data_IF_961311478500
#
_entry.id   IF_961311478500
#
_cell.length_a   1.000
_cell.length_b   1.000
_cell.length_c   1.000
_cell.angle_alpha   90.00
_cell.angle_beta   90.00
_cell.angle_gamma   90.00
#
_symmetry.space_group_name_H-M   'P 1'
#
loop_
_entity.id
_entity.type
_entity.pdbx_description
1 polymer ?
#
# COMPACT_ATOMS: atom_id res chain seq x y z
N UNK A 1 -6.62 -3.60 -19.79
CA UNK A 1 -8.36 -4.11 -20.21
C UNK A 1 -9.53 -3.75 -18.28
N UNK A 2 -10.08 -2.55 -18.29
CA UNK A 2 -10.22 -2.68 -16.81
C UNK A 2 -11.84 -3.77 -17.10
N UNK A 3 -12.00 -3.95 -15.86
CA UNK A 3 -12.66 -4.98 -15.30
C UNK A 3 -13.74 -4.64 -13.99
N UNK A 4 -14.99 -4.87 -14.29
CA UNK A 4 -15.51 -4.35 -13.14
C UNK A 4 -15.79 -5.97 -12.12
N UNK A 5 -16.14 -5.36 -10.68
CA UNK A 5 -15.90 -6.22 -9.76
C UNK A 5 -16.86 -5.43 -8.60
N UNK A 6 -17.45 -6.59 -7.74
CA UNK A 6 -18.28 -6.37 -6.54
C UNK A 6 -17.47 -5.31 -5.30
N UNK A 7 -18.70 -4.89 -4.54
CA UNK A 7 -17.82 -3.79 -3.58
C UNK A 7 -18.18 -4.85 -2.35
N UNK A 8 -17.46 -4.78 -1.26
CA UNK A 8 -17.75 -5.28 0.12
C UNK A 8 -17.63 -4.41 0.87
N UNK A 9 -18.17 -4.54 2.11
CA UNK A 9 -18.13 -3.52 3.24
C UNK A 9 -16.77 -4.71 4.21
N UNK A 10 -15.70 -3.76 5.07
CA UNK A 10 -15.10 -4.21 5.87
C UNK A 10 -15.56 -5.85 6.89
N UNK A 11 -16.24 -5.67 7.18
CA UNK A 11 -17.12 -6.25 8.23
C UNK A 11 -17.72 -8.19 7.04
N UNK A 12 -17.89 -8.24 5.92
CA UNK A 12 -18.01 -9.11 4.79
C UNK A 12 -17.00 -9.52 4.66
N UNK A 13 -15.76 -8.90 4.18
CA UNK A 13 -14.64 -9.26 4.11
C UNK A 13 -13.77 -10.14 5.20
N UNK A 14 -14.09 -9.33 6.56
CA UNK A 14 -13.35 -10.25 7.45
C UNK A 14 -14.25 -11.65 7.85
N UNK A 15 -15.55 -11.52 7.73
CA UNK A 15 -16.16 -12.78 7.73
C UNK A 15 -15.80 -14.15 6.66
N UNK A 16 -15.25 -13.70 5.37
CA UNK A 16 -15.19 -14.06 4.49
C UNK A 16 -13.93 -14.56 4.52
N UNK A 17 -12.72 -13.71 5.18
CA UNK A 17 -10.79 -14.50 5.22
C UNK A 17 -10.99 -15.35 6.74
N UNK A 18 -12.07 -15.08 7.64
CA UNK A 18 -11.96 -16.05 8.95
C UNK A 18 -12.45 -17.75 8.89
N UNK A 19 -12.69 -18.24 8.07
CA UNK A 19 -12.96 -19.47 7.63
C UNK A 19 -11.47 -20.08 6.99
N UNK A 20 -10.80 -19.34 6.27
CA UNK A 20 -9.66 -19.89 5.50
C UNK A 20 -8.32 -19.58 7.08
N UNK A 21 -8.61 -18.50 7.48
CA UNK A 21 -7.60 -18.34 8.53
C UNK A 21 -7.80 -19.49 9.77
N UNK A 22 -8.77 -19.50 10.13
CA UNK A 22 -9.16 -20.71 11.08
C UNK A 22 -8.54 -22.41 10.32
N UNK A 23 -8.42 -22.24 8.76
CA UNK A 23 -7.62 -23.49 7.93
C UNK A 23 -6.29 -23.84 7.96
N UNK A 24 -5.50 -22.64 8.18
CA UNK A 24 -4.45 -22.18 8.45
C UNK A 24 -3.74 -21.74 7.11
N UNK A 25 -4.51 -21.05 5.83
CA UNK A 25 -4.15 -20.76 4.74
C UNK A 25 -3.55 -19.31 4.99
N UNK A 26 -2.28 -19.04 3.99
CA UNK A 26 -1.20 -17.84 4.44
C UNK A 26 -1.66 -16.87 3.54
N UNK A 27 -2.75 -16.34 3.99
CA UNK A 27 -3.28 -14.89 3.06
C UNK A 27 -2.01 -14.02 3.33
N UNK A 28 -1.71 -13.78 4.58
CA UNK A 28 -0.55 -12.64 4.52
C UNK A 28 0.19 -12.96 3.89
N UNK A 29 1.07 -13.87 3.22
CA UNK A 29 2.34 -14.51 2.06
C UNK A 29 1.57 -14.01 1.11
N UNK A 30 0.08 -14.41 1.05
CA UNK A 30 -0.28 -13.91 -0.73
C UNK A 30 -0.69 -12.98 -0.50
N UNK A 31 -0.60 -12.10 0.10
CA UNK A 31 -1.02 -10.47 -0.18
C UNK A 31 0.01 -9.83 -0.24
N UNK A 32 1.09 -10.60 0.76
CA UNK A 32 2.52 -9.70 0.21
C UNK A 32 3.13 -9.98 -1.24
N UNK A 33 3.02 -11.67 -1.56
CA UNK A 33 3.59 -11.67 -2.94
C UNK A 33 3.10 -10.98 -3.90
N UNK A 34 1.91 -10.50 -3.76
CA UNK A 34 1.03 -10.02 -5.30
C UNK A 34 1.36 -8.63 -5.02
N UNK A 35 1.58 -7.97 -3.41
CA UNK A 35 2.20 -6.60 -3.33
C UNK A 35 3.41 -6.29 -4.31
N UNK A 36 4.13 -7.33 -3.94
CA UNK A 36 6.16 -7.21 -3.90
C UNK A 36 5.82 -7.33 -5.37
N UNK A 37 4.90 -7.84 -5.76
CA UNK A 37 5.12 -8.08 -8.04
C UNK A 37 4.67 -6.44 -8.10
N UNK A 38 3.53 -5.65 -7.47
CA UNK A 38 2.51 -4.21 -8.19
C UNK A 38 4.07 -3.66 -7.82
N UNK A 39 4.98 -3.67 -6.74
CA UNK A 39 6.03 -2.40 -6.23
C UNK A 39 6.57 -2.52 -7.09
N UNK A 40 7.30 -4.14 -7.76
CA UNK A 40 8.29 -4.19 -8.91
C UNK A 40 8.17 -4.00 -10.57
N UNK A 41 6.43 -3.44 -10.74
CA UNK A 41 5.93 -3.25 -12.29
C UNK A 41 6.09 -1.83 -11.49
N UNK A 42 5.66 -1.13 -10.76
CA UNK A 42 5.37 0.38 -10.55
C UNK A 42 6.61 0.77 -10.58
N UNK A 43 7.99 -0.06 -10.28
CA UNK A 43 9.51 0.48 -9.93
C UNK A 43 10.20 0.64 -11.54
N UNK A 44 9.76 -0.40 -12.73
CA UNK A 44 9.90 -0.32 -13.98
C UNK A 44 9.33 0.61 -14.82
N UNK A 45 7.95 0.87 -14.02
CA UNK A 45 7.27 1.93 -14.80
C UNK A 45 7.96 3.35 -15.08
N UNK A 46 8.40 4.02 -16.37
CA UNK A 46 9.11 5.00 -16.46
C UNK A 46 8.13 6.38 -15.62
N UNK A 47 8.44 7.07 -14.77
CA UNK A 47 8.10 8.37 -14.38
C UNK A 47 7.80 9.53 -15.60
N UNK A 48 6.71 9.37 -16.18
CA UNK A 48 6.27 10.51 -17.06
C UNK A 48 5.92 11.68 -16.37
N UNK A 49 7.09 13.07 -16.52
CA UNK A 49 5.87 14.39 -16.38
C UNK A 49 5.28 14.76 -17.21
N UNK A 50 4.03 15.30 -17.03
CA UNK A 50 2.83 15.50 -17.66
C UNK A 50 2.90 16.99 -18.29
N UNK A 51 4.18 17.75 -17.30
CA UNK A 51 4.41 18.62 -18.10
C UNK A 51 6.22 18.91 -18.39
N UNK A 52 7.08 17.68 -18.63
CA UNK A 52 7.88 17.76 -19.39
C UNK A 52 7.56 16.31 -20.61
N UNK A 53 8.03 16.98 -21.96
CA UNK A 53 8.14 16.53 -23.25
C UNK A 53 9.04 15.33 -23.71
N UNK A 54 9.41 14.80 -22.37
CA UNK A 54 10.66 13.76 -22.02
C UNK A 54 10.41 12.81 -21.17
N UNK A 55 10.91 11.59 -21.84
CA UNK A 55 11.11 10.61 -20.47
C UNK A 55 12.28 11.10 -19.28
N UNK A 56 11.48 11.07 -18.48
CA UNK A 56 12.44 11.93 -17.04
C UNK A 56 13.09 10.34 -16.89
N UNK A 57 14.49 10.44 -16.84
CA UNK A 57 15.23 9.60 -16.54
C UNK A 57 15.00 9.11 -14.72
N UNK A 58 14.98 7.93 -14.78
CA UNK A 58 14.92 7.09 -13.25
C UNK A 58 15.25 8.23 -12.39
N UNK A 59 14.44 7.91 -11.20
CA UNK A 59 15.31 9.24 -10.22
C UNK A 59 15.98 8.14 -9.23
N UNK A 60 17.80 8.75 -9.97
CA UNK A 60 18.77 7.51 -9.53
C UNK A 60 18.65 8.14 -7.54
N UNK A 61 19.44 7.22 -7.40
CA UNK A 61 19.55 7.35 -5.94
C UNK A 61 20.41 8.97 -5.77
N UNK A 62 21.04 9.68 -5.04
CA UNK A 62 21.65 10.79 -5.07
C UNK A 62 23.28 10.21 -4.74
N UNK A 63 23.51 9.11 -4.68
CA UNK A 63 24.62 8.35 -4.69
C UNK A 63 25.23 7.90 -6.33
N UNK A 64 25.72 9.41 -6.99
CA UNK A 64 26.27 8.45 -7.99
C UNK A 64 27.00 7.23 -8.71
N UNK A 65 27.12 6.93 -7.16
CA UNK A 65 27.54 5.18 -7.84
C UNK A 65 26.61 3.93 -7.50
N UNK A 66 25.21 4.42 -6.89
CA UNK A 66 24.08 3.35 -6.76
C UNK A 66 22.92 3.29 -7.51
N UNK A 67 22.66 3.50 -9.10
CA UNK A 67 21.56 3.56 -9.85
C UNK A 67 20.55 3.13 -8.70
N UNK A 68 20.23 2.06 -7.67
CA UNK A 68 19.24 1.48 -7.70
C UNK A 68 17.89 2.44 -6.83
N UNK A 69 17.04 2.05 -7.06
CA UNK A 69 15.70 2.98 -6.57
C UNK A 69 15.61 2.86 -5.39
N UNK A 70 14.61 3.75 -4.70
CA UNK A 70 14.24 3.67 -3.28
C UNK A 70 13.12 3.66 -3.24
N UNK A 71 13.21 2.59 -1.59
CA UNK A 71 11.43 2.17 -1.80
C UNK A 71 11.39 2.72 -0.12
N UNK A 72 10.72 3.53 0.21
CA UNK A 72 10.20 3.92 1.80
C UNK A 72 8.59 3.04 2.02
N UNK A 73 9.03 2.31 3.02
CA UNK A 73 7.47 1.47 3.68
C UNK A 73 7.25 1.94 5.02
N UNK A 74 5.96 2.45 5.28
CA UNK A 74 5.29 2.55 6.23
C UNK A 74 4.43 1.67 6.43
N UNK A 75 5.13 1.47 8.09
CA UNK A 75 4.32 0.10 8.64
C UNK A 75 3.62 0.91 9.84
N UNK A 76 2.42 0.27 9.67
CA UNK A 76 1.58 -0.02 11.04
C UNK A 76 1.32 -1.02 11.85
N UNK A 77 0.38 -1.31 12.99
CA UNK A 77 0.66 -2.27 13.44
C UNK A 77 -0.45 -3.66 13.25
N UNK A 78 -1.14 -3.18 12.22
CA UNK A 78 -1.71 -4.38 11.77
C UNK A 78 -1.52 -5.27 10.63
N UNK A 79 -2.55 -6.70 9.90
CA UNK A 79 -1.67 -7.01 9.09
C UNK A 79 -1.42 -6.20 7.70
N UNK A 80 -1.92 -5.42 7.35
CA UNK A 80 -1.08 -4.02 6.06
C UNK A 80 0.18 -4.25 7.06
N UNK A 81 0.41 -3.73 7.40
CA UNK A 81 2.06 -3.97 8.58
C UNK A 81 2.79 -4.55 8.08
N UNK A 82 2.35 -5.87 8.78
CA UNK A 82 3.02 -7.35 8.02
C UNK A 82 2.94 -7.91 6.74
N UNK A 83 2.16 -7.49 5.75
CA UNK A 83 2.17 -7.77 4.39
C UNK A 83 2.89 -6.58 3.69
N UNK A 84 3.36 -5.39 3.99
CA UNK A 84 4.39 -4.26 3.70
C UNK A 84 5.63 -5.27 3.90
N UNK A 85 5.76 -5.49 5.02
CA UNK A 85 7.06 -5.83 5.75
C UNK A 85 7.81 -7.53 4.98
N UNK A 86 6.92 -8.01 4.67
CA UNK A 86 7.02 -9.27 3.65
C UNK A 86 7.07 -9.23 2.68
N UNK A 87 6.52 -7.84 1.61
CA UNK A 87 7.05 -7.37 0.23
C UNK A 87 8.04 -7.06 0.22
N UNK A 88 8.48 -6.63 1.46
CA UNK A 88 9.47 -5.84 1.60
C UNK A 88 10.96 -6.29 1.07
N UNK A 89 10.70 -7.81 1.98
CA UNK A 89 11.86 -8.71 1.78
C UNK A 89 12.16 -9.38 0.51
N UNK A 90 11.05 -9.37 -0.47
CA UNK A 90 11.04 -9.73 -2.21
C UNK A 90 11.52 -8.92 -2.93
N UNK A 91 11.89 -7.92 -2.67
CA UNK A 91 11.78 -6.77 -3.75
C UNK A 91 13.45 -5.86 -3.43
N UNK A 92 13.77 -6.48 -2.15
CA UNK A 92 15.51 -5.94 -2.05
C UNK A 92 16.75 -6.29 -2.70
N UNK A 93 15.91 -7.21 -4.12
CA UNK A 93 17.23 -7.32 -5.28
C UNK A 93 17.34 -6.61 -6.20
N UNK A 94 16.10 -5.56 -6.48
CA UNK A 94 15.12 -4.43 -7.11
C UNK A 94 15.50 -3.10 -6.65
N UNK A 95 15.35 -3.09 -5.39
CA UNK A 95 15.68 -1.61 -4.28
C UNK A 95 16.38 -1.50 -3.43
N UNK A 96 16.65 -0.02 -2.70
CA UNK A 96 16.88 0.03 -1.57
C UNK A 96 15.91 0.14 -0.56
N UNK A 97 15.74 -0.59 -0.13
CA UNK A 97 14.29 -0.15 0.98
C UNK A 97 14.40 0.25 2.39
N UNK A 98 14.23 1.46 3.29
CA UNK A 98 13.67 1.67 3.92
C UNK A 98 11.93 1.48 4.56
N UNK A 99 12.13 1.44 6.02
CA UNK A 99 10.87 0.74 7.04
C UNK A 99 11.32 1.86 7.88
N UNK A 100 10.21 3.04 7.69
CA UNK A 100 9.52 3.51 9.20
C UNK A 100 8.49 2.58 9.67
N UNK A 101 8.94 2.69 11.18
CA UNK A 101 7.81 2.03 11.82
C UNK A 101 7.00 2.98 12.52
N UNK A 102 5.65 3.27 12.22
CA UNK A 102 4.75 4.52 12.45
C UNK A 102 3.76 3.83 13.76
N UNK A 103 4.14 2.42 14.56
CA UNK A 103 3.44 2.26 15.97
C UNK A 103 4.38 1.69 16.39
N UNK A 104 4.65 1.73 17.78
CA UNK A 104 5.32 0.64 18.91
C UNK A 104 4.73 -0.80 18.49
N UNK A 105 3.19 -1.13 17.72
CA UNK A 105 3.18 -2.34 17.83
C UNK A 105 3.37 -2.75 16.43
N UNK A 106 4.31 -4.04 15.98
CA UNK A 106 4.28 -3.69 14.86
C UNK A 106 4.60 -5.79 14.56
N UNK A 107 4.30 -6.75 12.97
CA UNK A 107 4.69 -7.94 13.18
C UNK A 107 5.99 -7.78 13.34
N UNK A 108 6.64 -8.55 14.36
CA UNK A 108 7.70 -8.98 14.38
C UNK A 108 8.64 -10.08 13.75
N UNK A 109 8.14 -11.06 13.53
CA UNK A 109 8.41 -11.80 12.48
C UNK A 109 8.79 -11.16 11.29
N UNK A 110 7.86 -10.75 10.25
CA UNK A 110 8.03 -9.93 9.46
C UNK A 110 9.12 -8.69 9.03
N UNK A 111 9.28 -8.43 10.12
CA UNK A 111 10.45 -7.18 10.81
C UNK A 111 11.51 -7.96 10.92
N UNK A 112 11.39 -8.76 11.07
CA UNK A 112 12.90 -9.90 11.76
C UNK A 112 13.81 -10.20 10.33
N UNK A 113 12.36 -10.92 9.16
CA UNK A 113 12.73 -11.01 8.21
C UNK A 113 12.94 -9.99 7.05
N UNK A 114 12.89 -8.80 7.32
CA UNK A 114 12.52 -7.66 6.15
C UNK A 114 14.42 -7.44 6.96
N UNK A 115 14.78 -7.13 7.94
CA UNK A 115 15.85 -6.74 8.75
C UNK A 115 17.10 -7.35 8.15
N UNK A 116 16.74 -8.79 8.20
CA UNK A 116 17.83 -10.11 7.74
C UNK A 116 17.56 -10.36 6.24
N UNK A 117 16.71 -9.56 5.58
CA UNK A 117 17.33 -9.14 4.23
C UNK A 117 17.60 -7.98 3.64
N UNK A 118 18.46 -6.59 4.76
CA UNK A 118 19.13 -6.09 4.07
C UNK A 118 18.15 -4.35 4.46
N UNK A 119 16.50 -4.74 4.75
CA UNK A 119 15.98 -3.68 4.89
C UNK A 119 16.76 -2.39 6.06
N UNK A 120 16.46 -1.13 5.94
CA UNK A 120 17.17 -0.65 6.37
C UNK A 120 15.69 0.90 7.29
N UNK A 121 15.85 0.60 8.80
CA UNK A 121 14.81 1.07 9.60
C UNK A 121 15.07 2.79 9.39
N UNK A 122 14.21 3.40 9.37
CA UNK A 122 14.49 4.80 9.61
C UNK A 122 13.47 5.64 10.18
N UNK A 123 14.04 7.08 10.95
CA UNK A 123 13.11 7.98 11.86
C UNK A 123 12.22 8.66 10.91
N UNK A 124 11.15 9.29 11.42
CA UNK A 124 10.15 10.02 10.96
C UNK A 124 11.16 11.45 10.59
N UNK A 125 12.20 11.75 11.16
CA UNK A 125 12.91 13.11 11.30
C UNK A 125 13.76 12.90 9.45
N UNK A 126 14.29 11.85 8.97
CA UNK A 126 14.94 11.68 7.65
C UNK A 126 13.50 11.58 6.78
N UNK A 127 12.57 11.48 7.07
CA UNK A 127 11.65 11.78 5.81
C UNK A 127 11.49 12.76 5.70
N UNK A 128 11.60 14.15 6.26
CA UNK A 128 11.38 15.49 6.25
C UNK A 128 12.49 15.93 4.85
N UNK A 129 14.33 15.01 4.86
CA UNK A 129 15.00 15.88 4.46
C UNK A 129 14.96 15.07 3.09
N UNK A 130 14.53 13.65 3.17
CA UNK A 130 14.98 12.91 2.16
C UNK A 130 13.95 12.02 1.42
N UNK A 131 12.43 12.20 1.83
CA UNK A 131 11.62 11.60 1.26
C UNK A 131 10.78 11.74 -0.40
N UNK A 132 12.02 12.78 -1.04
CA UNK A 132 11.92 13.72 -2.26
C UNK A 132 12.82 12.50 -2.71
N UNK A 133 13.74 11.60 -2.47
CA UNK A 133 14.60 10.98 -3.31
C UNK A 133 14.24 9.66 -3.02
N UNK A 134 12.94 9.05 -2.48
CA UNK A 134 12.23 8.33 -2.29
C UNK A 134 11.72 7.94 -4.60
N UNK A 135 11.72 6.69 -5.17
CA UNK A 135 11.44 6.49 -5.78
C UNK A 135 9.95 6.14 -5.95
N UNK A 136 9.56 5.31 -4.83
CA UNK A 136 8.08 4.66 -4.10
C UNK A 136 7.58 5.08 -2.68
N UNK A 137 6.63 5.17 -2.38
CA UNK A 137 6.15 5.03 -1.05
C UNK A 137 5.08 3.69 -1.13
N UNK A 138 5.27 2.98 0.05
CA UNK A 138 4.23 2.03 0.33
C UNK A 138 3.54 2.64 1.63
N UNK A 139 2.58 2.86 1.32
CA UNK A 139 1.18 2.71 2.56
C UNK A 139 0.86 1.30 3.08
N UNK A 140 1.64 0.99 3.89
CA UNK A 140 1.47 -0.47 4.86
C UNK A 140 0.61 0.28 6.30
N UNK A 141 0.15 1.72 6.40
CA UNK A 141 -0.11 1.65 8.29
C UNK A 141 -1.24 1.27 8.65
N UNK A 142 -2.64 1.48 8.13
CA UNK A 142 -3.74 0.85 8.33
C UNK A 142 -5.01 0.27 7.30
N UNK A 143 -5.26 -0.60 7.33
CA UNK A 143 -6.43 -1.52 6.64
C UNK A 143 -7.81 -1.23 7.48
N UNK A 144 -8.17 -2.39 6.90
CA UNK A 144 -9.55 -2.86 7.50
C UNK A 144 -10.05 -2.88 8.62
N UNK A 145 -8.76 -3.70 9.56
CA UNK A 145 -9.01 -3.97 10.97
C UNK A 145 -8.79 -2.49 11.79
N UNK A 146 -8.58 -1.61 10.83
CA UNK A 146 -8.66 -0.19 11.75
C UNK A 146 -10.13 0.42 12.36
N UNK A 147 -10.07 1.04 13.71
CA UNK A 147 -11.23 1.55 14.37
C UNK A 147 -11.97 1.93 13.43
N UNK A 148 -13.52 2.37 13.67
CA UNK A 148 -14.30 3.63 13.61
C UNK A 148 -14.05 4.68 12.75
N UNK A 149 -13.06 5.12 13.32
CA UNK A 149 -12.17 6.35 12.89
C UNK A 149 -10.82 6.64 12.26
N UNK A 150 -10.90 6.35 10.95
CA UNK A 150 -9.49 5.90 10.30
C UNK A 150 -8.43 6.90 10.38
N UNK A 151 -8.70 7.79 11.48
CA UNK A 151 -7.75 8.97 11.07
C UNK A 151 -6.18 8.58 11.91
N UNK A 152 -5.19 9.17 11.15
CA UNK A 152 -3.81 9.06 11.00
C UNK A 152 -3.30 10.29 12.47
N UNK A 153 -2.52 9.70 13.25
CA UNK A 153 -2.19 9.72 14.57
C UNK A 153 -0.41 9.67 14.77
N UNK A 154 -0.32 11.08 15.65
CA UNK A 154 1.43 10.43 16.23
C UNK A 154 2.23 10.34 14.91
N UNK A 155 3.08 9.01 14.84
CA UNK A 155 4.52 9.16 14.03
C UNK A 155 3.50 8.86 12.44
N UNK A 156 2.25 8.08 12.37
CA UNK A 156 2.00 8.14 11.19
C UNK A 156 1.37 9.35 10.15
N UNK A 157 1.12 10.17 11.29
CA UNK A 157 0.36 11.69 10.76
C UNK A 157 1.71 12.37 10.44
N UNK A 158 2.89 12.27 11.56
CA UNK A 158 3.77 13.11 11.27
C UNK A 158 4.39 12.40 9.76
N UNK A 159 4.80 11.39 9.18
CA UNK A 159 5.02 10.70 8.23
C UNK A 159 4.38 11.05 7.51
N UNK A 160 3.02 11.15 7.42
CA UNK A 160 2.46 11.79 5.88
C UNK A 160 2.67 13.00 5.65
N UNK A 161 2.16 14.05 6.81
CA UNK A 161 2.55 15.10 6.34
C UNK A 161 3.64 16.03 6.00
N UNK A 162 4.58 14.86 6.39
CA UNK A 162 5.65 15.72 5.85
C UNK A 162 5.69 14.81 4.15
N UNK A 163 5.20 14.07 3.90
CA UNK A 163 5.30 13.53 2.30
C UNK A 163 4.67 14.56 1.31
N UNK A 164 3.46 14.77 2.09
CA UNK A 164 2.68 15.95 1.37
C UNK A 164 2.87 17.32 1.44
N UNK A 165 4.31 17.60 2.35
CA UNK A 165 4.79 18.81 2.17
C UNK A 165 6.00 18.43 1.51
N UNK A 166 6.22 17.69 0.71
CA UNK A 166 7.22 18.18 -0.84
C UNK A 166 6.63 18.76 -1.50
N UNK A 167 5.45 17.90 -2.09
CA UNK A 167 4.49 18.92 -3.30
C UNK A 167 4.34 20.21 -3.04
N UNK A 168 3.73 20.65 -1.87
CA UNK A 168 3.32 22.42 -1.27
C UNK A 168 4.47 22.82 -1.54
N UNK A 169 6.18 22.32 -1.58
CA UNK A 169 7.19 22.83 -1.83
C UNK A 169 7.64 22.74 -3.13
N UNK A 170 6.90 22.33 -4.25
CA UNK A 170 7.12 22.99 -5.46
C UNK A 170 8.24 21.24 -5.97
N UNK A 171 8.31 20.50 -5.29
CA UNK A 171 9.30 18.87 -5.08
C UNK A 171 8.19 18.15 -5.68
N UNK A 172 9.14 16.66 -6.45
CA UNK A 172 7.85 16.02 -7.00
C UNK A 172 7.86 14.96 -5.81
N UNK A 173 6.34 14.67 -5.62
CA UNK A 173 6.09 13.29 -4.87
C UNK A 173 6.04 12.33 -5.63
N UNK A 174 7.31 10.98 -4.63
CA UNK A 174 7.50 9.78 -4.84
C UNK A 174 5.79 9.35 -5.33
N UNK A 175 5.75 8.07 -6.16
CA UNK A 175 4.73 7.38 -6.75
C UNK A 175 4.28 6.52 -4.92
N UNK A 176 2.85 6.50 -5.29
CA UNK A 176 2.64 5.76 -3.76
C UNK A 176 1.57 4.51 -3.63
N UNK A 177 1.74 3.29 -4.03
CA UNK A 177 1.27 2.09 -3.85
C UNK A 177 0.30 2.08 -1.93
N UNK A 178 -0.92 2.54 -2.23
CA UNK A 178 -1.53 1.99 -0.88
C UNK A 178 -1.52 0.41 -0.65
N UNK A 179 -1.53 -0.11 0.70
CA UNK A 179 -1.85 -1.81 0.92
C UNK A 179 -3.22 -1.62 1.30
N UNK A 180 -4.25 -2.56 0.76
CA UNK A 180 -5.37 -2.48 0.73
C UNK A 180 -6.22 -1.69 0.93
N UNK A 181 -6.33 -0.39 1.17
CA UNK A 181 -6.56 1.16 1.54
C UNK A 181 -5.85 1.86 1.54
N UNK A 182 -6.28 3.03 0.96
CA UNK A 182 -5.33 4.40 1.73
C UNK A 182 -5.14 4.47 3.14
N UNK A 183 -4.29 4.92 4.00
CA UNK A 183 -4.52 4.88 5.05
C UNK A 183 -5.14 6.46 5.69
N UNK A 184 -5.63 6.37 6.54
CA UNK A 184 -6.99 8.09 6.60
C UNK A 184 -8.33 7.63 5.62
N UNK A 185 -8.81 6.76 5.19
CA UNK A 185 -10.03 6.05 4.25
C UNK A 185 -10.62 5.74 4.98
N UNK A 186 -12.34 5.41 5.24
CA UNK A 186 -13.14 4.40 5.54
C UNK A 186 -13.25 3.68 4.86
N UNK A 187 -13.31 1.96 4.92
CA UNK A 187 -13.37 1.06 4.67
C UNK A 187 -14.95 0.91 3.81
N UNK A 188 -15.70 1.45 4.29
CA UNK A 188 -17.06 1.37 4.06
C UNK A 188 -17.64 2.56 3.31
N UNK A 189 -17.61 3.70 3.77
CA UNK A 189 -17.68 5.09 3.20
C UNK A 189 -17.14 5.38 2.65
N UNK A 190 -15.74 5.41 2.43
CA UNK A 190 -14.94 6.53 1.88
C UNK A 190 -14.75 7.53 2.53
N UNK A 191 -15.14 7.78 3.46
CA UNK A 191 -15.32 9.05 4.78
C UNK A 191 -13.32 9.15 4.80
N UNK A 192 -12.96 10.60 4.47
CA UNK A 192 -11.66 10.82 4.63
C UNK A 192 -11.11 11.56 6.17
N UNK A 193 -9.44 11.50 6.69
CA UNK A 193 -9.40 12.08 7.48
C UNK A 193 -8.99 13.27 6.48
N UNK A 194 -8.50 14.65 7.12
CA UNK A 194 -7.72 15.41 6.76
C UNK A 194 -6.15 15.33 6.31
N UNK A 195 -5.69 14.51 6.83
CA UNK A 195 -4.13 13.79 6.20
C UNK A 195 -4.51 12.60 5.81
N UNK A 196 -4.96 12.40 4.19
CA UNK A 196 -4.32 10.90 3.63
C UNK A 196 -3.56 11.55 3.17
N UNK A 197 -2.80 10.21 2.42
CA UNK A 197 -1.45 10.36 1.66
C UNK A 197 -2.39 9.47 0.32
N UNK A 198 -2.14 10.53 -1.07
CA UNK A 198 -3.03 9.54 -2.08
C UNK A 198 -2.08 8.87 -2.99
N UNK A 199 -2.87 7.50 -3.39
CA UNK A 199 -2.38 6.48 -4.14
C UNK A 199 -1.99 6.90 -5.27
N UNK A 200 -1.21 5.95 -6.27
CA UNK A 200 -0.88 6.00 -7.49
C UNK A 200 -1.96 4.54 -7.68
N UNK A 201 -1.44 3.67 -7.06
CA UNK A 201 -2.26 2.39 -7.29
C UNK A 201 -2.67 1.85 -5.53
N UNK A 202 -4.39 1.58 -5.78
CA UNK A 202 -3.81 0.68 -4.42
C UNK A 202 -4.37 -0.53 -4.93
N UNK A 203 -3.39 -1.42 -4.23
CA UNK A 203 -3.82 -3.02 -4.14
C UNK A 203 -4.40 -3.78 -2.96
N UNK A 204 -5.65 -4.05 -3.44
CA UNK A 204 -6.76 -4.50 -2.73
C UNK A 204 -7.18 -6.08 -3.07
N UNK A 205 -7.17 -6.58 -1.28
CA UNK A 205 -7.07 -8.07 -1.14
C UNK A 205 -8.07 -8.68 -1.25
N UNK A 206 -8.80 -9.39 -1.66
CA UNK A 206 -9.81 -10.25 -1.81
C UNK A 206 -11.18 -10.24 -2.01
N UNK A 207 -11.19 -8.98 -2.18
CA UNK A 207 -12.49 -7.78 -2.35
C UNK A 207 -12.29 -6.35 -2.21
N UNK A 208 -12.62 -5.78 -3.51
CA UNK A 208 -13.06 -4.24 -3.55
C UNK A 208 -13.57 -3.20 -1.95
N UNK A 209 -12.82 -2.64 -1.51
CA UNK A 209 -13.65 -2.06 -0.38
C UNK A 209 -14.44 -0.98 -1.05
N UNK A 210 -15.61 -0.82 -0.43
CA UNK A 210 -16.72 -0.07 -0.61
C UNK A 210 -16.60 1.21 -0.43
N UNK A 211 -15.75 1.54 0.48
CA UNK A 211 -14.85 3.30 0.49
C UNK A 211 -13.71 3.93 -0.60
N UNK A 212 -13.47 2.65 -1.21
CA UNK A 212 -12.35 2.93 -2.12
C UNK A 212 -13.31 3.68 -3.74
N UNK A 213 -14.81 3.64 -3.39
CA UNK A 213 -15.47 3.82 -4.95
C UNK A 213 -16.47 4.92 -4.47
N UNK A 214 -16.30 5.15 -3.07
CA UNK A 214 -17.58 5.79 -2.29
C UNK A 214 -16.62 7.29 -1.65
N UNK A 215 -17.38 8.45 -1.41
CA UNK A 215 -17.02 9.44 -1.06
C UNK A 215 -15.96 10.17 -1.35
N UNK A 216 -14.45 10.36 -0.38
CA UNK A 216 -13.70 10.64 -0.79
C UNK A 216 -12.81 9.71 -1.89
N UNK A 217 -13.02 8.03 -1.97
CA UNK A 217 -12.51 7.14 -2.19
C UNK A 217 -11.49 7.76 -3.76
N UNK A 218 -12.78 7.66 -4.25
CA UNK A 218 -12.15 7.46 -5.79
C UNK A 218 -10.88 8.72 -6.02
N UNK A 219 -10.51 9.77 -5.24
CA UNK A 219 -9.56 10.73 -5.21
C UNK A 219 -8.20 10.27 -4.52
N UNK A 220 -8.46 9.39 -3.74
CA UNK A 220 -7.27 8.53 -2.68
C UNK A 220 -6.58 7.40 -3.24
N UNK A 221 -7.37 6.79 -3.69
CA UNK A 221 -7.48 5.31 -4.20
C UNK A 221 -6.43 5.14 -5.51
N UNK A 222 -6.20 5.86 -5.82
CA UNK A 222 -5.80 5.65 -7.45
C UNK A 222 -6.03 4.45 -8.22
N UNK A 223 -5.47 3.81 -9.08
CA UNK A 223 -5.71 2.92 -10.22
C UNK A 223 -5.81 1.87 -8.94
N UNK A 224 -7.10 1.12 -9.05
CA UNK A 224 -7.36 -0.03 -8.18
C UNK A 224 -7.02 -1.36 -8.43
N UNK A 225 -6.54 -2.11 -7.89
CA UNK A 225 -5.83 -3.29 -8.57
C UNK A 225 -6.28 -4.45 -7.37
N UNK A 226 -6.94 -5.62 -7.85
CA UNK A 226 -7.77 -6.40 -6.83
C UNK A 226 -6.87 -7.84 -6.98
N UNK A 227 -6.53 -8.28 -5.77
CA UNK A 227 -5.41 -9.20 -5.81
C UNK A 227 -6.53 -10.67 -5.44
N UNK A 228 -6.88 -11.78 -6.22
CA UNK A 228 -7.84 -12.41 -5.31
C UNK A 228 -6.74 -13.68 -4.69
N UNK A 229 -6.95 -13.45 -3.45
CA UNK A 229 -6.36 -14.74 -2.18
C UNK A 229 -7.12 -15.70 -1.91
N UNK A 230 -8.38 -15.97 -2.58
CA UNK A 230 -9.38 -16.72 -2.49
C UNK A 230 -10.60 -16.99 -2.10
N UNK A 231 -10.72 -15.84 -1.36
CA UNK A 231 -12.20 -15.39 -1.01
C UNK A 231 -13.34 -15.47 -1.78
N UNK A 232 -13.23 -15.72 -3.42
CA UNK A 232 -14.47 -15.93 -4.34
C UNK A 232 -15.22 -16.95 -3.58
N UNK A 233 -15.01 -18.05 -2.85
CA UNK A 233 -16.42 -18.85 -2.71
C UNK A 233 -17.00 -18.26 -1.42
N UNK A 234 -16.54 -18.18 -0.37
CA UNK A 234 -16.82 -17.23 0.58
C UNK A 234 -17.76 -16.26 0.47
N UNK A 235 -17.07 -15.16 -0.30
CA UNK A 235 -17.75 -14.49 -0.51
C UNK A 235 -18.96 -14.08 -1.44
N UNK A 236 -19.31 -15.48 -2.13
CA UNK A 236 -20.21 -15.97 -3.25
C UNK A 236 -22.03 -15.69 -2.02
N UNK A 237 -21.66 -15.89 -0.97
CA UNK A 237 -22.78 -16.19 -0.54
C UNK A 237 -23.02 -14.69 0.60
N UNK A 238 -22.43 -13.63 0.17
CA UNK A 238 -22.42 -12.06 0.63
C UNK A 238 -22.78 -11.19 -0.37
N UNK A 239 -24.03 -10.69 -0.19
CA UNK A 239 -24.30 -9.52 -0.84
C UNK A 239 -23.64 -8.44 -1.26
N UNK A 240 -22.89 -8.31 -2.61
CA UNK A 240 -22.34 -7.01 -2.81
C UNK A 240 -22.79 -5.49 -2.37
N UNK A 241 -22.34 -4.94 -2.02
CA UNK A 241 -23.26 -2.69 -1.43
C UNK A 241 -22.72 -1.83 -3.06
N UNK A 242 -22.04 -2.49 -3.57
CA UNK A 242 -21.78 -2.02 -5.00
C UNK A 242 -20.91 -2.21 -5.92
N UNK A 243 -20.84 -1.56 -6.98
CA UNK A 243 -19.64 -2.06 -7.95
C UNK A 243 -18.22 -1.47 -7.97
N UNK A 244 -16.77 -1.69 -8.54
CA UNK A 244 -16.06 -1.20 -8.75
C UNK A 244 -15.67 -1.49 -10.30
N UNK A 245 -14.67 0.16 -10.80
CA UNK A 245 -13.94 -0.54 -12.08
C UNK A 245 -12.53 -0.68 -11.37
N UNK A 246 -11.71 -1.82 -11.73
CA UNK A 246 -10.40 -2.01 -11.09
C UNK A 246 -9.56 -2.21 -12.43
N UNK A 247 -8.53 -1.99 -12.46
CA UNK A 247 -7.88 -1.55 -13.28
C UNK A 247 -7.45 -2.88 -14.18
N UNK A 248 -6.62 -3.39 -13.10
CA UNK A 248 -6.29 -5.10 -13.18
C UNK A 248 -6.88 -5.92 -12.36
N UNK A 249 -7.13 -6.83 -12.20
CA UNK A 249 -7.24 -8.71 -11.21
C UNK A 249 -6.21 -9.53 -11.79
N UNK A 250 -5.83 -9.58 -10.25
CA UNK A 250 -4.09 -10.12 -10.64
C UNK A 250 -5.02 -11.84 -9.46
N UNK A 251 -4.32 -12.84 -9.79
CA UNK A 251 -3.80 -14.01 -9.33
C UNK A 251 -3.05 -13.82 -7.98
N UNK A 252 -3.16 -14.07 -6.98
CA UNK A 252 -2.24 -14.53 -5.90
C UNK A 252 -1.25 -15.74 -6.36
N UNK A 253 0.15 -15.55 -6.44
CA UNK A 253 0.69 -16.49 -6.62
C UNK A 253 0.36 -18.09 -5.40
N UNK A 254 0.34 -18.86 -6.52
CA UNK A 254 0.22 -20.23 -5.82
C UNK A 254 1.57 -20.68 -4.95
N UNK A 255 1.21 -21.63 -4.05
CA UNK A 255 1.98 -21.65 -2.36
C UNK A 255 3.06 -23.01 -3.23
#
# INVERSE_FOLDING_TARGET
>A
VTERAPTFTAEQIRAAERPLLDEGVPLMQRAAAALAGVIRDELATPQTDPTTTGALEPVASDDPGDPRPRVLILVGSGDNGGDALYAAVQVTDVADVDVLLVSDRFHEAALAAAVGAGVRRVDVTEIADVGRHYALVVDGILGIGASREPALRGTAREAVTALLSIEQSGGRMPRVVAVDIPSGLHPDTGAADDVVLPASVTVTFGAVKAGLVRGCGPEYAGDILLVDIGLGTALAAAEPVGEATVSRVVAAPAD
#
